data_IF_757881215239
#
_entry.id   IF_757881215239
#
_cell.length_a   1.000
_cell.length_b   1.000
_cell.length_c   1.000
_cell.angle_alpha   90.00
_cell.angle_beta   90.00
_cell.angle_gamma   90.00
#
_symmetry.space_group_name_H-M   'P 1'
#
loop_
_entity.id
_entity.type
_entity.pdbx_description
1 polymer ?
#
# COMPACT_ATOMS: atom_id res chain seq x y z
N UNK A 1 15.85 -1.88 -39.08
CA UNK A 1 15.97 -1.44 -38.15
C UNK A 1 15.61 -1.71 -36.94
N UNK A 2 15.82 -2.85 -36.85
CA UNK A 2 15.60 -3.89 -35.51
C UNK A 2 16.40 -3.46 -33.78
N UNK A 3 17.23 -2.82 -33.92
CA UNK A 3 17.64 -2.01 -32.46
C UNK A 3 17.41 -0.67 -31.79
N UNK A 4 16.17 -0.50 -31.80
CA UNK A 4 15.80 0.26 -31.62
C UNK A 4 14.24 0.15 -30.85
N UNK A 5 13.86 -0.97 -29.96
CA UNK A 5 13.51 -0.97 -29.04
C UNK A 5 14.12 0.22 -27.56
N UNK A 6 13.56 1.51 -28.32
CA UNK A 6 14.90 2.44 -27.50
C UNK A 6 15.21 2.39 -26.41
N UNK A 7 16.39 2.70 -25.76
CA UNK A 7 17.04 2.93 -24.57
C UNK A 7 16.22 3.97 -23.69
N UNK A 8 15.38 4.70 -24.18
CA UNK A 8 14.20 5.35 -23.60
C UNK A 8 12.62 4.56 -23.42
N UNK A 9 12.58 3.14 -23.22
CA UNK A 9 11.53 2.63 -23.12
C UNK A 9 11.93 2.06 -21.94
N UNK A 10 13.14 1.58 -21.64
CA UNK A 10 13.70 1.13 -19.91
C UNK A 10 13.67 2.42 -19.13
N UNK A 11 13.91 3.24 -19.79
CA UNK A 11 14.04 4.49 -18.63
C UNK A 11 12.74 5.22 -18.63
N UNK A 12 11.39 4.91 -19.26
CA UNK A 12 9.85 5.00 -19.02
C UNK A 12 9.93 4.12 -18.04
N UNK A 13 10.39 2.54 -17.76
CA UNK A 13 9.65 2.16 -17.26
C UNK A 13 10.84 2.00 -15.98
N UNK A 14 11.43 2.60 -15.86
CA UNK A 14 12.55 3.17 -14.76
C UNK A 14 11.45 3.92 -13.94
N UNK A 15 11.14 5.00 -14.91
CA UNK A 15 10.44 6.21 -14.32
C UNK A 15 9.17 5.70 -13.52
N UNK A 16 8.71 5.15 -14.63
CA UNK A 16 6.99 4.42 -13.84
C UNK A 16 7.51 3.89 -12.34
N UNK A 17 8.60 2.85 -12.56
CA UNK A 17 8.69 2.36 -11.47
C UNK A 17 9.12 2.76 -10.02
N UNK A 18 10.10 4.01 -10.35
CA UNK A 18 10.05 4.76 -8.93
C UNK A 18 8.65 5.55 -8.96
N UNK A 19 7.78 6.36 -9.76
CA UNK A 19 6.90 6.70 -9.43
C UNK A 19 5.57 5.43 -8.58
N UNK A 20 5.59 5.07 -8.95
CA UNK A 20 4.70 3.50 -8.31
C UNK A 20 5.38 3.23 -7.44
N UNK A 21 6.89 3.30 -7.10
CA UNK A 21 7.66 2.61 -5.54
C UNK A 21 7.23 3.84 -4.18
N UNK A 22 7.30 4.94 -4.86
CA UNK A 22 7.22 6.31 -3.86
C UNK A 22 5.77 6.59 -3.54
N UNK A 23 4.40 6.52 -4.64
CA UNK A 23 3.23 6.60 -4.33
C UNK A 23 2.99 5.54 -3.34
N UNK A 24 3.47 4.02 -3.80
CA UNK A 24 3.12 3.05 -2.62
C UNK A 24 3.51 2.98 -1.37
N UNK A 25 4.69 3.88 -0.79
CA UNK A 25 4.76 3.71 0.43
C UNK A 25 4.38 5.36 0.83
N UNK A 26 3.76 6.48 0.30
CA UNK A 26 3.48 7.85 0.53
C UNK A 26 1.90 7.87 1.40
N UNK A 27 0.76 6.22 0.37
CA UNK A 27 -0.50 6.14 0.86
C UNK A 27 -0.24 5.31 1.96
N UNK A 28 0.68 4.23 1.96
CA UNK A 28 0.55 3.43 3.41
C UNK A 28 1.46 4.25 4.88
N UNK A 29 2.18 5.25 4.45
CA UNK A 29 2.46 6.12 5.33
C UNK A 29 1.42 7.55 5.83
N UNK A 30 0.63 7.50 5.36
CA UNK A 30 -0.81 8.64 5.03
C UNK A 30 -1.58 7.42 5.66
N UNK A 31 -1.95 6.04 5.50
CA UNK A 31 -2.63 5.33 6.44
C UNK A 31 -2.48 5.33 8.06
N UNK A 32 -1.04 5.21 7.92
CA UNK A 32 -0.83 4.88 9.25
C UNK A 32 -0.84 6.13 9.98
N UNK A 33 -0.39 7.21 9.15
CA UNK A 33 -0.55 8.61 10.26
C UNK A 33 -1.96 8.79 10.47
N UNK A 34 -2.81 8.52 9.46
CA UNK A 34 -4.35 8.89 10.06
C UNK A 34 -4.78 8.08 11.22
N UNK A 35 -4.73 6.74 11.47
CA UNK A 35 -4.73 5.92 12.41
C UNK A 35 -4.08 6.57 13.68
N UNK A 36 -2.62 6.77 13.51
CA UNK A 36 -2.03 7.61 14.72
C UNK A 36 -2.99 9.06 15.35
N UNK A 37 -3.37 9.52 14.18
CA UNK A 37 -4.03 10.95 14.27
C UNK A 37 -5.37 10.64 15.06
N UNK A 38 -6.35 9.24 14.49
CA UNK A 38 -6.99 9.51 15.12
C UNK A 38 -7.55 8.58 17.01
N UNK A 39 -5.76 8.23 17.16
CA UNK A 39 -5.66 7.84 18.71
C UNK A 39 -5.11 8.75 19.41
N UNK A 40 -4.71 9.80 18.68
CA UNK A 40 -4.05 11.02 19.54
C UNK A 40 -5.63 12.27 19.50
N UNK A 41 -6.14 11.88 18.93
CA UNK A 41 -7.67 12.95 18.97
C UNK A 41 -8.50 12.49 19.99
N UNK A 42 -8.58 10.91 19.74
CA UNK A 42 -9.82 9.94 21.06
C UNK A 42 -8.54 10.42 22.34
N UNK A 43 -7.88 10.26 22.74
CA UNK A 43 -7.22 10.88 23.94
C UNK A 43 -7.43 12.03 24.22
N UNK A 44 -7.81 13.08 23.15
CA UNK A 44 -7.83 14.82 23.54
C UNK A 44 -9.39 14.90 23.55
N UNK A 45 -9.93 14.45 22.96
CA UNK A 45 -11.47 14.55 23.11
C UNK A 45 -11.95 14.12 24.24
N UNK A 46 -11.56 12.65 25.19
CA UNK A 46 -12.05 12.97 26.63
C UNK A 46 -11.99 13.90 27.18
N UNK A 47 -10.81 15.04 27.20
CA UNK A 47 -10.94 15.99 27.91
C UNK A 47 -11.86 17.32 27.54
N UNK A 48 -12.84 17.26 26.66
CA UNK A 48 -13.46 18.03 25.88
C UNK A 48 -15.03 17.47 26.63
N UNK A 49 -15.63 18.09 27.41
CA UNK A 49 -16.45 18.20 28.26
C UNK A 49 -17.86 19.23 27.15
N UNK A 50 -18.61 18.33 26.60
CA UNK A 50 -19.61 18.92 26.36
C UNK A 50 -20.49 19.55 27.06
N UNK A 51 -21.36 20.67 26.61
CA UNK A 51 -22.44 22.05 27.42
C UNK A 51 -23.57 20.83 28.12
N UNK A 52 -24.05 21.02 28.93
CA UNK A 52 -25.50 20.76 29.69
C UNK A 52 -26.52 20.33 28.62
N UNK A 53 -26.33 21.39 27.74
CA UNK A 53 -27.58 21.75 26.84
C UNK A 53 -27.28 20.86 25.47
N UNK A 54 -25.90 20.49 25.43
CA UNK A 54 -25.55 19.27 24.08
C UNK A 54 -25.16 18.05 24.69
N UNK A 55 -25.33 18.03 26.04
CA UNK A 55 -25.87 16.43 26.58
C UNK A 55 -27.26 16.33 26.60
N UNK A 56 -28.52 17.38 27.14
CA UNK A 56 -29.76 17.09 26.94
C UNK A 56 -30.27 16.88 25.20
N UNK A 57 -29.93 17.40 24.35
CA UNK A 57 -29.80 16.77 23.11
C UNK A 57 -29.56 15.58 22.67
N UNK A 58 -28.12 14.78 23.21
CA UNK A 58 -27.86 13.38 22.87
C UNK A 58 -28.81 12.57 23.84
N UNK A 59 -29.06 13.09 24.82
CA UNK A 59 -30.17 12.20 25.44
C UNK A 59 -31.26 11.72 25.30
N UNK A 60 -31.94 12.94 24.19
CA UNK A 60 -33.16 12.45 23.53
C UNK A 60 -33.64 12.13 21.94
N UNK A 61 -32.31 12.25 21.55
CA UNK A 61 -32.20 11.49 20.34
C UNK A 61 -32.71 10.49 20.35
N UNK A 62 -33.53 9.62 19.85
CA UNK A 62 -34.07 8.04 19.67
C UNK A 62 -33.23 8.04 18.16
N UNK A 63 -31.97 7.58 18.18
CA UNK A 63 -31.19 7.30 16.99
C UNK A 63 -31.79 5.63 17.03
N UNK A 64 -31.81 4.96 15.87
CA UNK A 64 -32.09 3.36 15.46
C UNK A 64 -31.50 2.34 15.78
N UNK A 65 -32.05 1.34 16.06
CA UNK A 65 -30.90 0.44 16.79
C UNK A 65 -30.29 -0.48 15.67
N UNK A 66 -30.89 -0.67 14.32
CA UNK A 66 -30.30 -1.35 13.32
C UNK A 66 -29.39 -0.42 12.51
N UNK A 67 -28.32 -0.73 11.62
CA UNK A 67 -27.60 -0.21 10.91
C UNK A 67 -27.78 0.60 9.95
N UNK A 68 -28.74 0.73 9.07
CA UNK A 68 -29.65 1.06 8.29
C UNK A 68 -30.69 2.09 8.28
N UNK A 69 -31.10 1.82 9.45
CA UNK A 69 -31.75 3.04 10.47
C UNK A 69 -30.77 4.06 10.72
N UNK A 70 -29.71 4.11 11.26
CA UNK A 70 -28.35 4.94 11.82
C UNK A 70 -27.95 5.44 10.65
N UNK A 71 -27.77 4.60 9.19
CA UNK A 71 -27.05 5.75 8.39
C UNK A 71 -28.19 6.43 7.79
N UNK A 72 -29.45 6.41 8.24
CA UNK A 72 -30.69 6.86 7.35
C UNK A 72 -31.28 7.92 8.23
N UNK A 73 -30.60 8.23 9.61
CA UNK A 73 -30.95 8.86 10.89
C UNK A 73 -30.28 10.33 10.37
N UNK A 74 -31.13 11.55 10.77
CA UNK A 74 -31.06 12.58 10.90
C UNK A 74 -30.47 12.57 12.06
N UNK A 75 -29.05 12.42 12.36
CA UNK A 75 -28.25 12.62 13.46
C UNK A 75 -28.27 14.38 13.76
N UNK A 76 -29.01 14.71 14.89
CA UNK A 76 -29.34 16.16 15.54
C UNK A 76 -27.77 17.39 14.78
N UNK A 77 -27.29 18.10 14.53
CA UNK A 77 -26.21 18.29 15.16
C UNK A 77 -25.80 18.93 16.59
N UNK A 78 -25.48 18.46 17.62
CA UNK A 78 -25.09 18.53 18.78
C UNK A 78 -24.57 19.49 19.12
N UNK A 79 -23.43 19.55 18.66
CA UNK A 79 -22.18 20.08 18.78
C UNK A 79 -22.28 21.95 18.93
N UNK A 80 -22.13 22.25 19.30
CA UNK A 80 -22.09 24.04 19.26
C UNK A 80 -21.08 24.46 19.25
N UNK A 81 -20.68 25.74 18.96
CA UNK A 81 -19.73 26.75 18.36
C UNK A 81 -18.20 26.04 19.09
N UNK A 82 -18.38 26.26 20.51
CA UNK A 82 -17.11 26.51 21.27
C UNK A 82 -16.56 24.76 21.25
N UNK A 83 -17.55 23.63 21.67
CA UNK A 83 -17.28 22.24 21.44
C UNK A 83 -16.60 21.94 20.08
N UNK A 84 -17.12 22.47 19.17
CA UNK A 84 -17.12 22.36 17.97
C UNK A 84 -15.36 23.15 17.33
N UNK A 85 -14.83 23.88 17.63
CA UNK A 85 -14.22 24.89 17.67
C UNK A 85 -12.75 23.99 18.48
N UNK A 86 -13.04 23.51 19.93
CA UNK A 86 -11.95 22.80 20.42
C UNK A 86 -11.93 21.19 19.61
N UNK A 87 -13.19 21.14 19.19
CA UNK A 87 -12.50 19.42 18.55
C UNK A 87 -11.70 19.77 17.09
N UNK A 88 -12.37 20.60 16.43
CA UNK A 88 -11.68 20.62 15.40
C UNK A 88 -10.05 21.02 15.58
N UNK A 89 -9.58 22.03 16.89
CA UNK A 89 -7.99 22.27 16.75
C UNK A 89 -7.87 20.95 17.43
N UNK A 90 -8.21 19.78 18.23
CA UNK A 90 -7.95 18.74 18.77
C UNK A 90 -7.28 17.99 17.36
N UNK A 91 -8.15 18.04 16.71
CA UNK A 91 -8.12 17.60 15.41
C UNK A 91 -7.16 17.54 14.46
N UNK A 92 -6.81 19.21 14.10
CA UNK A 92 -5.79 19.60 13.60
C UNK A 92 -4.39 19.31 13.92
N UNK A 93 -4.42 19.28 15.30
CA UNK A 93 -3.27 18.77 16.16
C UNK A 93 -2.49 17.43 16.06
N UNK A 94 -3.91 16.68 16.63
CA UNK A 94 -3.82 15.40 16.34
C UNK A 94 -2.96 14.66 14.86
N UNK A 95 -3.03 15.49 14.02
CA UNK A 95 -2.76 15.67 12.22
C UNK A 95 -1.29 16.16 12.17
N UNK A 96 -1.22 17.35 12.77
CA UNK A 96 0.15 17.70 12.53
C UNK A 96 1.75 17.16 13.77
N UNK A 97 0.83 16.25 14.37
CA UNK A 97 1.64 15.69 16.03
C UNK A 97 1.80 14.11 14.70
N UNK A 98 1.26 13.57 14.67
CA UNK A 98 1.04 12.39 13.51
C UNK A 98 1.81 12.44 12.08
N UNK A 99 2.33 13.06 12.01
CA UNK A 99 3.20 13.95 10.86
C UNK A 99 4.31 13.45 11.64
N UNK A 100 4.64 14.13 12.39
CA UNK A 100 5.82 14.62 13.36
C UNK A 100 6.68 13.47 14.09
N UNK A 101 5.77 12.80 14.91
CA UNK A 101 6.02 11.80 16.25
C UNK A 101 6.05 10.59 15.43
N UNK A 102 6.93 9.59 15.67
CA UNK A 102 7.00 8.37 15.69
C UNK A 102 5.91 7.37 16.61
N UNK A 103 5.31 6.67 16.29
CA UNK A 103 4.26 5.92 16.87
C UNK A 103 4.65 3.94 16.58
N UNK A 104 5.34 3.09 17.52
CA UNK A 104 4.96 2.15 16.70
C UNK A 104 4.06 1.03 17.05
N UNK A 105 3.52 0.81 15.69
CA UNK A 105 2.23 -0.16 15.77
C UNK A 105 2.82 -1.57 15.43
N UNK A 106 2.13 -2.20 17.02
CA UNK A 106 2.41 -3.69 16.88
C UNK A 106 2.29 -4.43 15.68
N UNK A 107 3.38 -5.62 15.37
CA UNK A 107 3.44 -6.29 14.08
C UNK A 107 2.17 -6.84 13.24
N UNK A 108 1.26 -7.25 14.67
CA UNK A 108 -0.08 -7.71 14.36
C UNK A 108 -1.30 -7.11 14.30
N UNK A 109 -1.11 -5.45 13.67
CA UNK A 109 -1.52 -4.02 13.77
C UNK A 109 -2.36 -4.71 12.04
N UNK A 110 -3.72 -4.49 11.97
CA UNK A 110 -4.45 -4.47 11.07
C UNK A 110 -4.45 -3.37 10.76
N UNK A 111 -4.37 -2.84 9.68
CA UNK A 111 -4.05 -1.24 9.17
C UNK A 111 -5.49 -1.11 7.99
N UNK A 112 -6.51 -0.87 8.81
CA UNK A 112 -7.72 -0.31 8.35
C UNK A 112 -7.99 1.21 7.64
N UNK A 113 -7.56 1.42 6.71
CA UNK A 113 -7.81 2.83 5.93
C UNK A 113 -7.86 2.70 4.41
N UNK A 114 -8.75 3.17 3.86
CA UNK A 114 -8.97 3.13 2.53
C UNK A 114 -7.71 3.36 1.39
N UNK A 115 -6.65 4.09 2.43
CA UNK A 115 -5.59 4.55 1.73
C UNK A 115 -4.44 3.32 1.21
N UNK A 116 -4.62 2.59 2.05
CA UNK A 116 -4.29 1.00 2.12
C UNK A 116 -4.61 0.78 0.52
N UNK A 117 -5.49 0.85 -0.33
CA UNK A 117 -5.96 0.61 -1.65
C UNK A 117 -4.69 1.39 -2.93
N UNK A 118 -4.02 2.56 -2.74
CA UNK A 118 -3.39 3.51 -2.85
C UNK A 118 -2.30 2.36 -3.12
N UNK A 119 -1.52 1.78 -1.62
CA UNK A 119 -0.82 1.10 -1.32
C UNK A 119 -0.29 -0.17 -2.30
N UNK A 120 -1.79 -0.83 -2.20
CA UNK A 120 -1.42 -2.06 -2.37
C UNK A 120 -1.58 -2.27 -4.46
N UNK A 121 -2.20 -1.06 -4.98
CA UNK A 121 -1.90 -1.13 -6.40
C UNK A 121 -0.79 -0.66 -6.85
N UNK A 122 -0.20 1.00 -6.24
CA UNK A 122 0.87 1.13 -6.15
C UNK A 122 2.24 0.40 -6.42
N UNK A 123 2.14 -0.45 -5.25
CA UNK A 123 3.19 -1.51 -5.58
C UNK A 123 2.98 -2.70 -5.94
N UNK A 124 1.73 -2.82 -6.50
CA UNK A 124 1.32 -3.84 -7.55
C UNK A 124 1.66 -3.79 -8.54
N UNK A 125 2.05 -2.11 -9.05
CA UNK A 125 2.34 -1.50 -10.38
C UNK A 125 3.67 -1.76 -10.74
N UNK A 126 4.66 -1.33 -9.26
CA UNK A 126 5.70 -1.49 -9.55
C UNK A 126 6.25 -2.36 -9.77
N UNK A 127 6.09 -3.52 -9.05
CA UNK A 127 6.12 -5.12 -9.40
C UNK A 127 6.07 -5.44 -10.54
N UNK A 128 5.04 -4.90 -11.47
CA UNK A 128 4.57 -5.32 -12.49
C UNK A 128 5.13 -4.82 -13.54
N UNK A 129 6.15 -3.32 -13.42
CA UNK A 129 6.84 -2.65 -14.05
C UNK A 129 8.30 -3.03 -14.43
N UNK A 130 8.51 -3.77 -13.01
CA UNK A 130 9.67 -3.92 -12.97
C UNK A 130 9.69 -5.88 -13.65
N UNK A 131 8.70 -6.28 -13.52
CA UNK A 131 8.98 -7.73 -14.14
C UNK A 131 9.08 -7.90 -16.41
N UNK A 132 8.07 -6.67 -16.39
CA UNK A 132 7.66 -6.08 -17.46
C UNK A 132 9.41 -5.80 -18.44
N UNK A 133 10.03 -4.93 -17.57
CA UNK A 133 11.44 -4.26 -17.77
C UNK A 133 12.52 -5.65 -17.96
N UNK A 134 12.38 -6.44 -17.05
CA UNK A 134 13.47 -7.63 -16.72
C UNK A 134 12.58 -8.74 -18.38
N UNK A 135 11.43 -9.09 -18.68
CA UNK A 135 11.36 -9.96 -19.75
C UNK A 135 11.88 -9.04 -21.06
N UNK A 136 11.54 -7.66 -21.26
CA UNK A 136 12.26 -7.04 -22.33
C UNK A 136 13.68 -7.20 -22.40
N UNK A 137 13.97 -7.32 -21.21
CA UNK A 137 15.40 -7.50 -21.28
C UNK A 137 16.19 -8.78 -21.53
N UNK A 138 14.99 -9.87 -20.93
CA UNK A 138 15.30 -11.38 -21.56
C UNK A 138 15.53 -11.69 -23.07
N UNK A 139 14.81 -10.74 -23.36
CA UNK A 139 13.95 -11.10 -24.97
C UNK A 139 15.57 -10.12 -25.88
N UNK A 140 15.46 -8.98 -25.61
CA UNK A 140 16.53 -8.20 -26.40
C UNK A 140 18.02 -9.23 -25.95
N UNK A 141 17.99 -9.19 -24.94
CA UNK A 141 19.64 -10.08 -24.79
C UNK A 141 19.54 -11.81 -25.48
N UNK A 142 18.57 -11.85 -25.83
CA UNK A 142 18.00 -13.68 -26.35
C UNK A 142 18.44 -14.83 -25.91
N UNK A 143 18.24 -14.57 -24.48
CA UNK A 143 17.98 -15.29 -23.49
C UNK A 143 16.51 -16.40 -23.46
N UNK A 144 15.51 -15.27 -24.40
CA UNK A 144 14.19 -16.08 -24.67
C UNK A 144 14.07 -15.98 -26.08
N UNK A 145 13.32 -15.72 -27.04
CA UNK A 145 12.99 -15.85 -28.28
C UNK A 145 11.89 -14.98 -28.73
N UNK A 146 11.81 -14.29 -29.65
CA UNK A 146 10.18 -13.53 -30.03
C UNK A 146 9.06 -14.15 -29.92
N UNK A 147 8.84 -15.17 -29.81
CA UNK A 147 7.39 -15.85 -29.90
C UNK A 147 7.21 -16.65 -28.37
N UNK A 148 8.25 -16.50 -27.18
CA UNK A 148 8.32 -16.65 -25.79
C UNK A 148 7.34 -15.38 -25.29
N UNK A 149 8.67 -14.53 -25.54
CA UNK A 149 8.06 -13.26 -25.35
C UNK A 149 6.50 -13.02 -25.43
N UNK A 150 6.43 -12.73 -26.43
CA UNK A 150 5.06 -12.47 -27.21
C UNK A 150 4.03 -13.05 -26.57
N UNK A 151 3.93 -14.16 -25.98
CA UNK A 151 2.99 -15.04 -25.16
C UNK A 151 2.69 -15.22 -24.19
N UNK A 152 4.26 -14.50 -22.99
CA UNK A 152 4.16 -14.61 -22.06
C UNK A 152 4.11 -13.09 -21.26
N UNK A 153 4.42 -11.74 -22.40
CA UNK A 153 4.00 -10.74 -21.83
C UNK A 153 2.69 -10.28 -21.62
N UNK A 154 2.15 -11.19 -22.29
CA UNK A 154 0.70 -10.26 -21.91
C UNK A 154 0.13 -11.73 -21.11
N UNK A 155 0.76 -12.71 -20.20
CA UNK A 155 -0.10 -13.56 -19.24
C UNK A 155 -0.23 -12.53 -18.01
N UNK A 156 -0.37 -13.34 -17.09
CA UNK A 156 -1.24 -12.57 -15.77
C UNK A 156 0.20 -12.87 -15.07
N UNK A 157 0.80 -11.48 -13.90
CA UNK A 157 1.79 -11.55 -13.24
C UNK A 157 2.83 -13.04 -12.97
N UNK A 158 2.12 -13.66 -12.20
CA UNK A 158 2.52 -14.76 -11.21
C UNK A 158 2.65 -15.62 -12.63
N UNK A 159 2.47 -15.81 -13.72
CA UNK A 159 2.40 -16.69 -14.82
C UNK A 159 4.29 -16.43 -15.16
N UNK A 160 4.12 -14.92 -15.48
CA UNK A 160 6.04 -14.28 -16.00
C UNK A 160 6.46 -14.37 -15.06
N UNK A 161 6.53 -14.37 -13.29
CA UNK A 161 7.60 -14.84 -12.58
C UNK A 161 7.54 -16.35 -12.51
N UNK A 162 6.77 -16.62 -12.83
CA UNK A 162 6.81 -18.67 -12.86
C UNK A 162 7.99 -18.72 -13.71
N UNK A 163 7.70 -18.35 -14.79
CA UNK A 163 8.08 -18.19 -16.18
C UNK A 163 9.97 -18.05 -16.19
N UNK A 164 9.89 -16.93 -15.51
CA UNK A 164 11.36 -16.15 -15.15
C UNK A 164 12.12 -17.17 -14.03
N UNK A 165 11.43 -17.53 -13.33
CA UNK A 165 11.96 -17.94 -11.97
C UNK A 165 11.89 -20.01 -12.04
N UNK A 166 11.05 -20.34 -13.56
CA UNK A 166 11.27 -21.80 -13.19
C UNK A 166 12.09 -22.84 -12.78
N UNK A 167 13.32 -22.41 -13.27
CA UNK A 167 14.49 -23.19 -12.75
C UNK A 167 14.81 -22.94 -11.38
N UNK A 168 14.67 -21.44 -10.56
CA UNK A 168 14.50 -21.23 -9.07
C UNK A 168 13.70 -22.03 -8.57
N UNK A 169 12.45 -22.00 -8.90
CA UNK A 169 11.42 -22.54 -8.38
C UNK A 169 11.68 -24.12 -8.12
N UNK A 170 12.08 -24.71 -8.99
CA UNK A 170 12.13 -26.62 -8.97
C UNK A 170 13.18 -26.73 -8.43
N UNK A 171 14.12 -25.67 -7.67
CA UNK A 171 15.16 -26.10 -6.76
C UNK A 171 15.10 -25.60 -5.61
N UNK A 172 13.75 -25.05 -5.33
CA UNK A 172 13.32 -24.07 -3.74
C UNK A 172 14.46 -23.17 -3.62
N UNK A 173 14.92 -22.43 -4.60
CA UNK A 173 15.91 -21.05 -4.41
C UNK A 173 15.11 -19.92 -3.86
N UNK A 174 13.67 -20.13 -4.59
CA UNK A 174 12.99 -18.98 -5.02
C UNK A 174 11.58 -19.12 -4.33
N UNK A 175 10.93 -18.76 -3.13
CA UNK A 175 9.43 -18.84 -3.17
C UNK A 175 8.55 -17.33 -3.18
N UNK A 176 7.12 -17.55 -4.10
CA UNK A 176 6.41 -16.39 -4.51
C UNK A 176 5.43 -16.20 -3.57
N UNK A 177 4.77 -17.27 -2.38
CA UNK A 177 3.97 -16.88 -2.01
C UNK A 177 3.41 -15.29 -1.30
N UNK A 178 4.81 -14.86 -1.12
CA UNK A 178 4.00 -13.20 -0.84
C UNK A 178 3.87 -12.61 -1.78
N UNK A 179 4.47 -12.48 -2.68
CA UNK A 179 4.01 -11.78 -4.25
C UNK A 179 2.71 -12.44 -4.53
N UNK A 180 2.57 -13.66 -4.28
CA UNK A 180 1.00 -13.82 -4.90
C UNK A 180 0.20 -13.74 -3.90
N UNK A 181 0.46 -13.37 -2.72
CA UNK A 181 -0.61 -12.71 -1.26
C UNK A 181 -0.66 -10.97 -2.06
N UNK A 182 0.31 -10.34 -2.36
CA UNK A 182 0.69 -8.98 -2.50
C UNK A 182 -0.39 -8.99 -4.12
N UNK A 183 -0.36 -9.87 -5.00
CA UNK A 183 -1.49 -9.82 -6.21
C UNK A 183 -3.12 -10.25 -5.81
N UNK A 184 -3.12 -11.33 -4.62
CA UNK A 184 -4.30 -11.87 -4.17
C UNK A 184 -4.85 -10.41 -3.66
N UNK A 185 -4.31 -9.71 -2.87
CA UNK A 185 -5.26 -8.49 -2.10
C UNK A 185 -5.13 -6.90 -3.09
N UNK A 186 -4.16 -6.94 -3.86
CA UNK A 186 -4.55 -5.78 -5.25
C UNK A 186 -5.72 -6.52 -6.06
N UNK A 187 -6.11 -7.66 -6.69
CA UNK A 187 -6.88 -8.08 -6.87
C UNK A 187 -8.58 -7.62 -5.90
N UNK A 188 -8.26 -7.75 -4.76
CA UNK A 188 -9.56 -7.04 -4.04
C UNK A 188 -9.73 -5.71 -4.15
N UNK A 189 -8.85 -4.82 -4.14
CA UNK A 189 -8.91 -3.73 -4.74
C UNK A 189 -9.84 -2.59 -6.24
N UNK A 190 -9.42 -3.82 -6.78
CA UNK A 190 -10.22 -3.19 -8.00
C UNK A 190 -11.76 -3.93 -8.20
N UNK A 191 -12.32 -5.29 -7.31
CA UNK A 191 -13.74 -5.06 -6.93
C UNK A 191 -14.35 -4.84 -5.90
N UNK A 192 -13.69 -3.25 -5.01
CA UNK A 192 -13.92 -3.28 -3.93
C UNK A 192 -15.30 -3.26 -3.35
N UNK A 193 -16.67 -4.73 -2.96
CA UNK A 193 -17.39 -5.09 -2.60
C UNK A 193 -17.56 -5.30 -0.95
N UNK A 194 -18.22 -5.55 -0.46
CA UNK A 194 -18.49 -5.39 0.93
C UNK A 194 -17.34 -6.43 1.70
N UNK A 195 -17.65 -7.77 0.91
CA UNK A 195 -16.58 -8.95 1.06
C UNK A 195 -15.06 -8.60 1.09
N UNK A 196 -14.87 -8.01 0.16
CA UNK A 196 -13.96 -7.29 -0.12
C UNK A 196 -13.50 -6.20 1.12
N UNK A 197 -14.06 -4.82 1.07
CA UNK A 197 -13.73 -4.17 2.15
C UNK A 197 -13.93 -5.05 3.29
N UNK A 198 -14.12 -5.79 4.32
CA UNK A 198 -13.73 -6.90 5.23
C UNK A 198 -12.52 -7.33 5.18
N UNK A 199 -11.85 -7.87 4.25
CA UNK A 199 -10.79 -8.64 4.07
C UNK A 199 -9.67 -8.33 3.22
N UNK A 200 -9.96 -6.87 3.30
CA UNK A 200 -8.41 -5.95 2.64
C UNK A 200 -8.17 -4.77 4.21
N UNK A 201 -7.63 -5.39 4.99
CA UNK A 201 -6.82 -5.58 6.82
C UNK A 201 -5.64 -6.08 6.38
N UNK A 202 -4.48 -6.22 5.42
CA UNK A 202 -3.47 -6.64 6.22
C UNK A 202 -2.96 -6.26 7.22
N UNK A 203 -1.79 -7.11 7.59
CA UNK A 203 -1.03 -6.79 9.08
C UNK A 203 -0.01 -6.08 8.40
N UNK A 204 0.68 -5.25 9.29
CA UNK A 204 2.07 -4.70 9.35
C UNK A 204 3.25 -6.10 8.96
N UNK A 205 2.89 -6.54 9.98
CA UNK A 205 3.85 -7.94 9.24
C UNK A 205 3.68 -8.82 8.01
N UNK A 206 3.09 -8.55 7.87
CA UNK A 206 2.25 -9.06 6.42
C UNK A 206 3.03 -7.96 5.37
N UNK A 207 3.11 -7.19 5.56
CA UNK A 207 3.64 -5.83 4.08
C UNK A 207 4.63 -6.00 4.27
N UNK A 208 5.53 -6.48 5.24
CA UNK A 208 6.89 -6.47 6.03
C UNK A 208 7.65 -7.97 4.64
N UNK A 209 6.90 -8.57 5.44
CA UNK A 209 6.95 -10.28 4.10
C UNK A 209 7.19 -9.60 2.82
N UNK A 210 6.11 -9.17 2.32
CA UNK A 210 6.03 -8.82 0.46
C UNK A 210 7.15 -8.06 0.45
N UNK A 211 7.26 -6.96 0.98
CA UNK A 211 8.45 -5.76 0.97
C UNK A 211 9.86 -6.79 0.80
N UNK A 212 10.16 -7.48 1.64
CA UNK A 212 11.17 -8.34 2.26
C UNK A 212 11.66 -9.36 0.55
N UNK A 213 10.16 -10.27 0.43
CA UNK A 213 10.59 -11.38 -1.01
C UNK A 213 10.28 -10.02 -2.11
N UNK A 214 10.01 -9.07 -2.27
CA UNK A 214 10.28 -8.17 -3.70
C UNK A 214 11.60 -8.18 -3.62
N UNK A 215 12.09 -6.91 -2.67
CA UNK A 215 13.47 -7.14 -2.38
C UNK A 215 14.46 -7.99 -3.03
N UNK A 216 14.12 -9.21 -2.71
CA UNK A 216 14.95 -10.64 -2.87
C UNK A 216 14.91 -11.08 -4.69
N UNK A 217 13.59 -10.63 -4.98
CA UNK A 217 13.04 -10.53 -6.38
C UNK A 217 13.76 -10.14 -7.13
N UNK A 218 13.92 -8.66 -6.87
CA UNK A 218 14.37 -7.15 -7.66
C UNK A 218 15.94 -7.33 -7.63
N UNK A 219 16.22 -7.70 -6.31
CA UNK A 219 17.98 -7.77 -6.68
C UNK A 219 18.49 -8.93 -7.86
N UNK A 220 17.86 -9.82 -7.64
CA UNK A 220 17.80 -11.39 -8.87
C UNK A 220 17.82 -10.50 -9.84
N UNK A 221 16.48 -9.50 -10.55
CA UNK A 221 16.78 -9.19 -12.08
C UNK A 221 17.71 -8.14 -12.03
N UNK A 222 18.14 -7.03 -10.95
CA UNK A 222 19.52 -6.51 -11.05
C UNK A 222 20.31 -7.08 -11.50
N UNK A 223 21.04 -8.26 -10.30
CA UNK A 223 22.19 -8.80 -10.88
C UNK A 223 22.51 -9.06 -12.73
N UNK A 224 21.19 -9.90 -13.30
CA UNK A 224 21.08 -10.04 -14.42
C UNK A 224 21.16 -9.26 -15.10
N UNK A 225 20.48 -8.08 -15.13
CA UNK A 225 20.18 -6.93 -16.15
C UNK A 225 21.57 -6.20 -15.69
N UNK A 226 22.35 -5.89 -14.95
CA UNK A 226 23.44 -4.69 -14.45
C UNK A 226 23.03 -3.84 -15.35
N UNK A 227 22.33 -3.46 -14.58
CA UNK A 227 21.99 -1.63 -15.38
C UNK A 227 23.31 -0.71 -14.70
N UNK A 228 23.37 0.47 -15.13
CA UNK A 228 24.10 1.58 -14.62
C UNK A 228 23.44 2.59 -14.66
N UNK A 229 22.48 2.34 -13.40
CA UNK A 229 21.36 3.16 -12.12
C UNK A 229 21.33 2.76 -11.21
N UNK A 230 20.61 3.73 -10.59
CA UNK A 230 20.31 3.67 -9.01
C UNK A 230 19.33 2.04 -8.49
N UNK A 231 19.78 1.22 -7.56
CA UNK A 231 19.27 0.06 -7.56
C UNK A 231 17.89 -0.17 -6.95
N UNK A 232 16.72 -0.33 -7.68
CA UNK A 232 15.36 -0.68 -6.89
C UNK A 232 15.30 -1.59 -5.63
N UNK A 233 16.29 -2.56 -5.39
CA UNK A 233 16.13 -2.77 -4.45
C UNK A 233 16.83 -2.19 -3.17
N UNK A 234 17.92 -1.43 -3.21
CA UNK A 234 18.59 -0.61 -2.34
C UNK A 234 17.39 0.60 -2.27
N UNK A 235 16.45 1.61 -2.86
CA UNK A 235 15.32 2.02 -2.86
C UNK A 235 14.46 1.54 -2.22
N UNK A 236 14.03 0.29 -2.23
CA UNK A 236 12.88 -0.30 -1.46
C UNK A 236 13.25 -0.56 -0.08
N UNK A 237 14.36 -0.77 0.28
CA UNK A 237 15.19 -1.02 1.64
C UNK A 237 15.10 0.64 2.32
N UNK A 238 15.16 1.03 1.65
CA UNK A 238 15.61 2.51 2.17
C UNK A 238 14.12 2.99 2.55
N UNK A 239 12.93 2.87 1.98
CA UNK A 239 11.56 3.07 2.35
C UNK A 239 11.35 1.80 3.25
N UNK A 240 11.40 1.19 3.05
CA UNK A 240 11.67 -0.56 4.60
C UNK A 240 12.05 0.24 5.62
N UNK A 241 13.23 0.86 5.84
CA UNK A 241 13.86 1.35 6.66
C UNK A 241 13.27 2.27 7.55
N UNK A 242 13.08 3.61 6.58
CA UNK A 242 12.09 4.51 7.14
C UNK A 242 11.06 4.45 7.79
N UNK A 243 9.94 3.26 6.79
CA UNK A 243 8.49 2.54 7.74
C UNK A 243 9.04 2.27 8.81
N UNK A 244 9.73 0.79 9.45
CA UNK A 244 10.20 0.41 10.18
C UNK A 244 10.43 1.92 11.35
N UNK A 245 11.48 2.49 11.16
CA UNK A 245 12.06 3.61 11.94
C UNK A 245 10.75 4.42 12.71
N UNK A 246 9.76 4.86 11.76
CA UNK A 246 8.71 5.62 11.94
C UNK A 246 7.54 4.88 12.64
N UNK A 247 6.96 3.24 12.06
CA UNK A 247 5.74 2.72 12.65
C UNK A 247 6.28 1.73 13.31
N UNK A 248 7.34 0.84 13.41
CA UNK A 248 7.57 -0.51 14.07
C UNK A 248 8.72 -0.40 14.70
#
# INVERSE_FOLDING_TARGET
MKNKHDIETYFKLAEGANFFLDESFHYINESLSYEFASKLFSEKIESIEPSEEERKINANSNLPEDTIGLLQAEIPDVLQGETLNLMSKAWEQAQILSKTRNHKFGMNHEINSIEMLGHLNNFGFFIETLVNRHLLYLMQSNYIDDFSYARISIAKIMERLIFIFKESLNENKVHLNEIAKLFSLRNKTVHYTPDNARALKPKVFEMIQIWKQSKKIIERFEKVENFNEDQFSIKLNNHIICFKSKWT
#
